data_IF_172835946377
#
_entry.id   IF_172835946377
#
_cell.length_a   1.000
_cell.length_b   1.000
_cell.length_c   1.000
_cell.angle_alpha   90.00
_cell.angle_beta   90.00
_cell.angle_gamma   90.00
#
_symmetry.space_group_name_H-M   'P 1'
#
loop_
_entity.id
_entity.type
_entity.pdbx_description
1 polymer ?
#
# COMPACT_ATOMS: atom_id res chain seq x y z
N UNK A 1 -16.90 25.12 5.55
CA UNK A 1 -16.12 23.67 5.21
C UNK A 1 -15.95 22.76 5.87
N UNK A 2 -16.41 21.59 5.02
CA UNK A 2 -16.70 20.56 5.58
C UNK A 2 -15.73 19.84 6.36
N UNK A 3 -15.36 19.18 7.70
CA UNK A 3 -14.08 18.81 8.12
C UNK A 3 -13.41 17.56 7.27
N UNK A 4 -12.22 17.73 6.99
CA UNK A 4 -11.20 17.18 6.27
C UNK A 4 -11.69 15.44 6.98
N UNK A 5 -11.96 14.87 6.09
CA UNK A 5 -12.21 12.98 6.50
C UNK A 5 -10.99 12.12 6.60
N UNK A 6 -10.04 12.37 5.42
CA UNK A 6 -8.84 11.68 5.19
C UNK A 6 -7.87 12.39 4.55
N UNK A 7 -6.68 11.94 5.04
CA UNK A 7 -5.47 12.36 4.31
C UNK A 7 -4.42 11.01 3.42
N UNK A 8 -3.82 11.66 2.34
CA UNK A 8 -3.40 10.29 1.44
C UNK A 8 -1.98 10.77 1.37
N UNK A 9 -1.21 10.12 1.12
CA UNK A 9 0.57 10.52 0.84
C UNK A 9 0.65 9.27 0.46
N UNK A 10 1.60 9.50 -0.67
CA UNK A 10 2.74 8.18 -1.42
C UNK A 10 4.27 8.82 -1.09
N UNK A 11 4.38 7.41 -0.68
CA UNK A 11 6.16 7.97 -0.53
C UNK A 11 7.12 6.37 -0.99
N UNK A 12 7.97 6.93 -1.70
CA UNK A 12 8.99 5.63 -2.43
C UNK A 12 10.47 5.67 -1.54
N UNK A 13 11.23 4.74 -2.24
CA UNK A 13 12.67 4.98 -1.77
C UNK A 13 13.43 6.67 -2.31
N UNK A 14 12.48 7.41 -2.97
CA UNK A 14 13.30 8.34 -3.25
C UNK A 14 12.61 9.25 -2.36
N UNK A 15 12.79 10.57 -2.06
CA UNK A 15 12.72 11.77 -1.63
C UNK A 15 12.04 12.45 -2.94
N UNK A 16 10.77 12.54 -3.00
CA UNK A 16 10.44 13.22 -4.60
C UNK A 16 8.82 13.85 -4.09
N UNK A 17 8.87 15.61 -4.54
CA UNK A 17 7.77 16.07 -4.58
C UNK A 17 7.15 16.12 -6.11
N UNK A 18 5.68 14.85 -5.74
CA UNK A 18 4.81 15.04 -7.20
C UNK A 18 4.61 13.64 -7.78
N UNK A 19 4.04 13.89 -8.56
CA UNK A 19 2.95 12.87 -9.74
C UNK A 19 4.16 11.98 -10.78
N UNK A 20 4.38 10.97 -10.57
CA UNK A 20 5.03 9.66 -11.25
C UNK A 20 6.12 9.97 -10.35
N UNK A 21 6.46 9.58 -9.22
CA UNK A 21 7.30 8.95 -7.90
C UNK A 21 8.14 8.27 -8.78
N UNK A 22 9.80 8.33 -9.04
CA UNK A 22 10.80 7.27 -9.32
C UNK A 22 10.68 6.83 -8.25
N UNK A 23 10.73 5.23 -8.57
CA UNK A 23 11.14 4.35 -7.37
C UNK A 23 11.95 2.71 -7.89
N UNK A 24 12.79 2.79 -7.18
CA UNK A 24 14.06 1.52 -7.89
C UNK A 24 13.59 0.28 -6.57
N UNK A 25 13.05 0.26 -5.45
CA UNK A 25 12.76 -0.49 -4.81
C UNK A 25 11.51 -0.86 -3.67
N UNK A 26 11.00 -0.19 -3.69
CA UNK A 26 9.61 0.32 -2.95
C UNK A 26 8.93 1.94 -2.82
N UNK A 27 7.49 1.44 -3.02
CA UNK A 27 7.05 2.73 -2.98
C UNK A 27 5.45 2.33 -1.75
N UNK A 28 4.76 3.02 -0.82
CA UNK A 28 3.98 2.71 -0.23
C UNK A 28 2.96 4.16 -0.62
N UNK A 29 1.69 3.77 -0.21
CA UNK A 29 0.09 4.45 -0.23
C UNK A 29 -0.02 4.95 1.18
N UNK A 30 -0.31 5.76 1.49
CA UNK A 30 -0.68 5.89 3.11
C UNK A 30 -1.93 6.44 2.93
N UNK A 31 -3.02 6.37 3.77
CA UNK A 31 -4.26 6.44 3.75
C UNK A 31 -4.40 7.10 5.23
N UNK A 32 -4.65 8.21 5.89
CA UNK A 32 -4.86 7.96 7.26
C UNK A 32 -6.42 8.35 7.64
N UNK A 33 -7.07 7.86 8.34
CA UNK A 33 -8.58 8.19 8.37
C UNK A 33 -9.01 7.88 9.89
N UNK A 34 -9.02 9.43 10.38
CA UNK A 34 -9.39 9.47 12.04
C UNK A 34 -8.30 8.70 12.74
N UNK A 35 -8.27 7.83 13.19
CA UNK A 35 -7.73 7.18 14.13
C UNK A 35 -7.11 6.15 13.32
N UNK A 36 -7.69 5.56 12.24
CA UNK A 36 -6.95 4.67 11.77
C UNK A 36 -5.98 4.76 10.37
N UNK A 37 -5.20 3.89 10.00
CA UNK A 37 -4.37 4.05 9.05
C UNK A 37 -4.33 3.02 7.78
N UNK A 38 -4.46 2.88 6.89
CA UNK A 38 -4.45 1.99 6.10
C UNK A 38 -3.13 2.00 5.04
N UNK A 39 -2.17 1.17 4.94
CA UNK A 39 -1.28 1.27 3.98
C UNK A 39 -0.79 0.39 2.95
N UNK A 40 -0.75 0.76 2.32
CA UNK A 40 0.05 -0.04 0.43
C UNK A 40 1.53 -0.13 0.22
N UNK A 41 1.92 -0.78 0.63
CA UNK A 41 3.35 -1.39 0.04
C UNK A 41 3.89 -2.28 -1.00
N UNK A 42 4.33 -1.78 -2.23
CA UNK A 42 4.99 -2.59 -2.96
C UNK A 42 6.45 -2.23 -3.13
N UNK A 43 7.44 -3.32 -2.93
CA UNK A 43 8.50 -3.74 -2.92
C UNK A 43 8.95 -4.54 -4.63
N UNK A 44 9.67 -4.14 -4.90
CA UNK A 44 10.11 -4.82 -6.05
C UNK A 44 11.59 -4.84 -5.94
N UNK A 45 11.97 -6.30 -5.75
CA UNK A 45 12.99 -7.23 -4.84
C UNK A 45 13.32 -7.99 -6.22
N UNK A 46 13.70 -9.44 -5.39
CA UNK A 46 13.62 -10.72 -6.47
C UNK A 46 12.35 -11.41 -7.56
N UNK A 47 11.42 -10.89 -5.94
CA UNK A 47 9.83 -11.17 -6.67
C UNK A 47 9.28 -10.02 -6.42
N UNK A 48 7.90 -9.51 -6.60
CA UNK A 48 7.07 -8.49 -6.19
C UNK A 48 6.49 -8.77 -5.44
N UNK A 49 6.77 -8.11 -3.92
CA UNK A 49 6.48 -7.80 -2.64
C UNK A 49 5.15 -7.12 -2.56
N UNK A 50 3.85 -7.25 -1.49
CA UNK A 50 2.26 -6.49 -1.48
C UNK A 50 2.64 -6.74 -0.40
N UNK A 51 2.12 -5.70 0.49
CA UNK A 51 2.48 -5.23 2.16
C UNK A 51 0.89 -5.00 2.35
N UNK A 52 -0.04 -5.02 3.09
CA UNK A 52 -1.05 -4.17 3.32
C UNK A 52 -1.27 -4.31 4.88
N UNK A 53 -0.99 -2.95 5.34
CA UNK A 53 -1.11 -2.24 6.58
C UNK A 53 -2.94 -2.12 7.08
N UNK A 54 -3.33 -2.61 7.83
CA UNK A 54 -4.50 -1.91 8.88
C UNK A 54 -3.54 -1.58 10.30
N UNK A 55 -3.83 -0.47 10.50
CA UNK A 55 -3.11 0.00 11.40
C UNK A 55 -1.68 -0.23 11.45
N UNK A 56 -1.30 -0.33 12.93
CA UNK A 56 -0.07 -0.63 12.82
C UNK A 56 0.89 -2.50 13.02
N UNK A 57 -0.33 -3.14 12.56
CA UNK A 57 0.04 -4.38 12.01
C UNK A 57 -0.15 -4.45 10.75
N UNK A 58 0.62 -5.72 9.85
CA UNK A 58 0.72 -6.18 8.62
C UNK A 58 -0.33 -7.17 8.54
N UNK A 59 -1.19 -6.73 8.16
CA UNK A 59 -2.77 -7.56 7.83
C UNK A 59 -2.46 -8.59 6.79
N UNK A 60 -1.82 -8.27 6.15
CA UNK A 60 -1.22 -9.40 4.95
C UNK A 60 0.20 -8.85 3.98
N UNK A 61 1.27 -9.81 3.74
CA UNK A 61 2.36 -9.91 3.34
C UNK A 61 2.88 -10.88 2.12
N UNK A 62 2.91 -10.46 1.02
CA UNK A 62 2.71 -11.48 0.13
C UNK A 62 3.54 -11.54 -1.17
N UNK A 63 3.54 -12.22 -2.16
CA UNK A 63 4.16 -12.35 -3.87
C UNK A 63 2.65 -11.60 -4.17
N UNK A 64 2.66 -10.70 -5.54
CA UNK A 64 2.25 -10.05 -6.09
C UNK A 64 1.17 -11.68 -6.54
N UNK A 65 1.82 -12.70 -7.02
CA UNK A 65 1.12 -14.14 -7.31
C UNK A 65 0.23 -14.57 -6.32
N UNK A 66 0.80 -14.60 -4.99
CA UNK A 66 -0.16 -14.61 -3.92
C UNK A 66 -1.03 -13.79 -3.61
N UNK A 67 -1.18 -12.78 -3.81
CA UNK A 67 -2.58 -11.72 -4.13
C UNK A 67 -3.33 -11.88 -5.12
N UNK A 68 -2.70 -12.37 -6.48
CA UNK A 68 -4.03 -12.71 -7.21
C UNK A 68 -4.57 -13.83 -6.80
N UNK A 69 -3.94 -14.74 -6.50
CA UNK A 69 -4.84 -16.24 -6.23
C UNK A 69 -5.52 -16.33 -4.67
N UNK A 70 -4.97 -15.05 -3.92
CA UNK A 70 -6.05 -14.97 -3.22
C UNK A 70 -7.55 -14.20 -3.28
N UNK A 71 -7.32 -12.96 -3.89
CA UNK A 71 -8.21 -12.62 -4.56
C UNK A 71 -9.22 -13.88 -5.60
N UNK A 72 -8.55 -14.18 -6.40
CA UNK A 72 -9.25 -15.30 -7.35
C UNK A 72 -10.27 -16.23 -6.28
N UNK A 73 -9.66 -16.37 -5.11
CA UNK A 73 -10.71 -17.50 -4.14
C UNK A 73 -11.45 -16.61 -3.60
N UNK A 74 -11.70 -15.43 -3.26
CA UNK A 74 -12.61 -15.18 -2.81
C UNK A 74 -13.68 -14.22 -3.68
N UNK A 75 -13.33 -14.10 -4.97
CA UNK A 75 -14.45 -14.11 -5.68
C UNK A 75 -15.01 -14.71 -6.19
N UNK A 76 -15.40 -16.45 -5.67
CA UNK A 76 -15.95 -17.36 -5.62
C UNK A 76 -17.15 -17.43 -4.50
N UNK A 77 -17.37 -16.46 -4.04
CA UNK A 77 -17.63 -16.25 -2.64
C UNK A 77 -18.64 -15.34 -2.79
#
# INVERSE_FOLDING_TARGET
MSEIRMTAEVRTDFDCEAVGLPSERWGEAVFKIKDEEIVLEISVEKDVIVSIMLGEEAAWRGTLTGLKQLLQAEKKA
#
